data_IF_757935691874
#
_entry.id   IF_757935691874
#
_cell.length_a   1.000
_cell.length_b   1.000
_cell.length_c   1.000
_cell.angle_alpha   90.00
_cell.angle_beta   90.00
_cell.angle_gamma   90.00
#
_symmetry.space_group_name_H-M   'P 1'
#
loop_
_entity.id
_entity.type
_entity.pdbx_description
1 polymer ?
#
# COMPACT_ATOMS: atom_id res chain seq x y z
N UNK A 1 4.64 0.38 -2.87
CA UNK A 1 6.35 0.23 -2.33
C UNK A 1 6.79 1.60 -2.23
N UNK A 2 7.09 1.82 -1.25
CA UNK A 2 7.94 3.13 -0.72
C UNK A 2 9.00 3.16 0.37
N UNK A 3 10.05 4.11 0.90
CA UNK A 3 10.71 3.85 1.73
C UNK A 3 10.80 5.44 2.03
N UNK A 4 11.10 5.38 3.52
CA UNK A 4 11.25 5.98 4.26
C UNK A 4 12.93 6.16 4.39
N UNK A 5 12.93 7.37 5.38
CA UNK A 5 13.87 7.73 7.03
C UNK A 5 14.45 6.46 7.11
N UNK A 6 13.52 5.53 8.13
CA UNK A 6 13.60 4.85 8.74
C UNK A 6 13.95 3.35 7.90
N UNK A 7 13.73 2.74 6.22
CA UNK A 7 13.68 1.49 5.84
C UNK A 7 12.47 2.00 4.74
N UNK A 8 12.01 0.48 5.33
CA UNK A 8 11.11 0.05 4.14
C UNK A 8 9.77 0.49 4.90
N UNK A 9 8.94 1.38 4.43
CA UNK A 9 7.23 1.85 4.24
C UNK A 9 6.26 1.19 3.70
N UNK A 10 5.98 0.03 3.26
CA UNK A 10 4.92 -0.30 1.86
C UNK A 10 3.51 0.05 2.71
N UNK A 11 2.74 0.22 2.01
CA UNK A 11 1.32 0.75 1.66
C UNK A 11 0.59 -0.51 0.69
N UNK A 12 -0.39 -1.06 1.67
CA UNK A 12 -1.46 -1.65 1.15
C UNK A 12 -2.47 -1.26 0.79
N UNK A 13 -3.02 -1.37 -0.41
CA UNK A 13 -3.87 -0.84 -1.11
C UNK A 13 -5.27 -1.66 -1.37
N UNK A 14 -6.55 -1.69 -0.53
CA UNK A 14 -7.64 -2.05 -0.61
C UNK A 14 -8.94 -1.50 -0.32
N UNK A 15 -10.06 -2.30 -1.55
CA UNK A 15 -11.50 -2.21 -1.28
C UNK A 15 -12.28 -2.88 -0.63
N UNK A 16 -13.65 -2.52 -0.25
CA UNK A 16 -14.35 -3.20 0.70
C UNK A 16 -14.48 -4.43 -0.17
N UNK A 17 -15.29 -5.35 0.47
CA UNK A 17 -15.90 -7.20 -0.46
C UNK A 17 -17.10 -6.74 -0.29
N UNK A 18 -17.37 -7.07 -1.33
CA UNK A 18 -18.66 -7.22 -2.33
C UNK A 18 -20.18 -6.75 -1.44
N UNK A 19 -19.92 -7.77 -0.18
CA UNK A 19 -21.10 -7.64 0.51
C UNK A 19 -21.24 -6.32 1.10
N UNK A 20 -19.94 -5.63 1.64
CA UNK A 20 -20.20 -4.14 2.20
C UNK A 20 -20.20 -3.50 0.83
N UNK A 21 -20.26 -3.42 -0.41
CA UNK A 21 -19.87 -2.22 -1.29
C UNK A 21 -19.21 -2.95 -2.56
N UNK A 22 -20.69 -3.49 -3.52
CA UNK A 22 -20.44 -4.03 -5.07
C UNK A 22 -19.79 -3.40 -5.65
N UNK A 23 -19.76 -1.57 -5.79
CA UNK A 23 -19.30 -1.15 -6.91
C UNK A 23 -17.64 -1.27 -7.10
N UNK A 24 -16.80 -1.90 -6.28
CA UNK A 24 -15.89 -2.46 -6.62
C UNK A 24 -16.02 -3.79 -6.82
N UNK A 25 -16.29 -4.73 -6.99
CA UNK A 25 -16.47 -6.11 -7.27
C UNK A 25 -15.57 -6.42 -8.81
N UNK A 26 -15.59 -5.36 -9.51
CA UNK A 26 -14.55 -6.19 -10.70
C UNK A 26 -12.96 -5.30 -10.56
N UNK A 27 -13.06 -4.56 -9.58
CA UNK A 27 -11.30 -4.49 -9.27
C UNK A 27 -10.36 -5.79 -8.38
N UNK A 28 -10.01 -6.40 -8.82
CA UNK A 28 -8.97 -7.88 -7.78
C UNK A 28 -7.91 -7.15 -8.29
N UNK A 29 -7.09 -6.23 -9.27
CA UNK A 29 -6.05 -5.88 -9.34
C UNK A 29 -5.54 -4.81 -9.37
N UNK A 30 -4.72 -3.71 -9.08
CA UNK A 30 -3.93 -2.13 -9.43
C UNK A 30 -4.13 -1.88 -10.64
N UNK A 31 -4.40 -2.44 -11.60
CA UNK A 31 -4.33 -2.59 -13.24
C UNK A 31 -5.60 -2.11 -13.39
N UNK A 32 -6.85 -2.27 -12.60
CA UNK A 32 -8.02 -2.19 -12.82
C UNK A 32 -8.54 -1.00 -12.03
N UNK A 33 -7.75 -0.06 -11.13
CA UNK A 33 -7.76 1.03 -10.50
C UNK A 33 -7.59 2.24 -10.96
N UNK A 34 -8.22 2.71 -11.35
CA UNK A 34 -7.81 4.36 -12.51
C UNK A 34 -6.55 4.73 -12.18
N UNK A 35 -6.01 4.84 -12.77
CA UNK A 35 -4.17 5.63 -12.84
C UNK A 35 -4.51 6.96 -12.27
N UNK A 36 -5.56 8.30 -12.20
CA UNK A 36 -6.15 9.17 -12.03
C UNK A 36 -5.41 8.73 -10.12
N UNK A 37 -6.47 7.60 -9.99
CA UNK A 37 -6.36 7.78 -8.19
C UNK A 37 -5.11 7.15 -7.80
N UNK A 38 -4.16 6.21 -8.61
CA UNK A 38 -2.95 6.05 -8.04
C UNK A 38 -1.71 6.96 -8.16
N UNK A 39 -1.96 8.17 -9.15
CA UNK A 39 -1.07 8.85 -9.28
C UNK A 39 -1.60 10.04 -7.72
N UNK A 40 -2.77 10.45 -7.06
CA UNK A 40 -3.19 11.40 -6.42
C UNK A 40 -2.60 10.41 -4.92
N UNK A 41 -2.89 9.57 -4.83
CA UNK A 41 -2.24 8.61 -3.88
C UNK A 41 -0.89 8.46 -3.57
N UNK A 42 0.16 8.03 -4.71
CA UNK A 42 1.46 8.35 -4.71
C UNK A 42 2.10 9.61 -4.48
N UNK A 43 1.75 10.61 -4.98
CA UNK A 43 1.76 12.08 -4.98
C UNK A 43 1.60 12.22 -3.50
N UNK A 44 0.53 12.38 -2.62
CA UNK A 44 0.09 12.43 -1.26
C UNK A 44 1.43 11.84 -0.79
N UNK A 45 1.79 10.54 -0.98
CA UNK A 45 2.91 9.91 -0.19
C UNK A 45 4.35 10.33 0.14
N UNK A 46 4.29 10.80 -1.50
CA UNK A 46 5.74 11.83 -1.99
C UNK A 46 6.33 13.36 -1.10
N UNK A 47 4.76 13.84 -0.85
CA UNK A 47 4.89 15.14 -0.01
C UNK A 47 4.55 14.95 1.07
N UNK A 48 3.55 14.38 1.58
CA UNK A 48 3.20 15.01 3.28
C UNK A 48 3.62 15.17 4.10
N UNK A 49 5.40 14.77 3.73
CA UNK A 49 6.55 15.45 4.93
C UNK A 49 7.37 16.36 4.42
N UNK A 50 6.75 16.91 3.38
CA UNK A 50 8.03 17.80 2.91
C UNK A 50 8.71 18.75 4.10
N UNK A 51 7.55 18.92 4.86
CA UNK A 51 7.91 19.86 5.87
C UNK A 51 8.21 19.59 6.79
N UNK A 52 8.47 18.47 7.47
CA UNK A 52 8.83 17.49 8.26
C UNK A 52 10.82 17.65 8.47
N UNK A 53 11.46 18.52 8.79
CA UNK A 53 13.12 18.33 8.59
C UNK A 53 13.36 17.19 8.99
N UNK A 54 14.63 16.40 7.73
CA UNK A 54 14.97 15.71 8.24
C UNK A 54 14.52 13.82 7.80
N UNK A 55 12.87 14.16 7.10
CA UNK A 55 12.07 13.29 6.74
C UNK A 55 11.89 13.19 5.13
N UNK A 56 11.71 11.98 4.48
CA UNK A 56 11.08 11.93 3.20
C UNK A 56 10.91 10.90 2.65
N UNK A 57 10.08 10.59 1.35
CA UNK A 57 9.59 9.46 0.97
C UNK A 57 9.98 9.53 -0.78
N UNK A 58 10.59 8.22 -0.80
CA UNK A 58 10.28 7.79 -1.99
C UNK A 58 9.90 6.55 -2.22
N UNK A 59 8.79 6.96 -3.22
CA UNK A 59 8.15 5.43 -4.35
C UNK A 59 8.94 5.12 -5.17
N UNK A 60 9.16 3.72 -4.44
CA UNK A 60 9.43 2.64 -5.74
C UNK A 60 8.75 2.07 -6.91
N UNK A 61 7.11 2.40 -7.02
CA UNK A 61 6.13 1.78 -7.28
C UNK A 61 5.23 1.25 -7.27
N UNK A 62 4.38 0.53 -8.17
CA UNK A 62 2.96 -0.35 -7.60
C UNK A 62 3.01 -1.60 -7.13
N UNK A 63 2.73 -2.51 -6.50
CA UNK A 63 2.99 -3.98 -6.64
C UNK A 63 1.38 -4.17 -7.13
N UNK A 64 1.54 -5.87 -7.57
CA UNK A 64 0.07 -6.54 -7.46
C UNK A 64 -0.64 -6.84 -6.46
N UNK A 65 -1.95 -7.50 -6.45
CA UNK A 65 -2.66 -8.01 -5.71
C UNK A 65 -2.43 -9.01 -4.91
N UNK A 66 -1.81 -10.14 -5.74
CA UNK A 66 -0.93 -11.66 -5.15
C UNK A 66 0.20 -11.04 -4.55
N UNK A 67 1.14 -9.97 -4.45
CA UNK A 67 2.42 -9.12 -3.76
C UNK A 67 1.66 -8.96 -2.06
N UNK A 68 0.83 -8.12 -2.79
CA UNK A 68 0.09 -7.46 -1.30
C UNK A 68 -0.39 -8.32 -0.49
N UNK A 69 -1.10 -9.93 -1.04
CA UNK A 69 -1.53 -10.57 0.00
C UNK A 69 -0.28 -11.78 0.55
N UNK A 70 0.78 -11.50 -0.34
CA UNK A 70 2.37 -12.38 0.06
C UNK A 70 3.04 -11.83 1.01
N UNK A 71 2.51 -10.65 1.27
CA UNK A 71 3.03 -9.35 2.04
C UNK A 71 2.40 -9.46 3.96
N UNK A 72 1.25 -10.03 3.65
CA UNK A 72 -0.01 -9.27 4.24
C UNK A 72 0.33 -10.75 5.25
N UNK A 73 0.39 -11.81 4.75
CA UNK A 73 0.33 -13.04 5.05
C UNK A 73 2.09 -13.61 5.91
N UNK A 74 2.85 -12.94 5.15
CA UNK A 74 3.88 -12.89 6.00
C UNK A 74 4.37 -11.81 6.87
N UNK A 75 3.72 -10.81 7.51
CA UNK A 75 3.65 -10.39 8.13
C UNK A 75 2.73 -10.46 9.45
N UNK A 76 1.81 -11.60 9.11
CA UNK A 76 0.99 -12.16 10.19
C UNK A 76 1.68 -13.29 10.71
N UNK A 77 2.65 -14.32 9.81
CA UNK A 77 3.54 -15.17 10.18
C UNK A 77 4.58 -14.69 11.00
N UNK A 78 4.95 -13.13 10.83
CA UNK A 78 5.57 -12.95 11.77
C UNK A 78 5.50 -12.62 13.21
N UNK A 79 4.22 -11.71 13.03
CA UNK A 79 3.24 -11.28 14.47
C UNK A 79 3.15 -12.90 14.88
N UNK A 80 2.78 -13.78 14.34
CA UNK A 80 2.09 -15.04 15.74
C UNK A 80 3.64 -15.40 15.86
N UNK A 81 4.77 -15.91 14.89
CA UNK A 81 5.89 -16.49 15.29
C UNK A 81 6.72 -15.68 16.54
N UNK A 82 6.57 -14.31 16.56
CA UNK A 82 7.25 -13.33 18.09
C UNK A 82 6.10 -13.09 19.00
N UNK A 83 4.96 -14.12 18.99
CA UNK A 83 3.87 -13.94 19.80
C UNK A 83 4.62 -14.68 21.19
N UNK A 84 4.69 -14.29 22.12
CA UNK A 84 5.45 -14.85 23.80
C UNK A 84 4.60 -16.36 23.91
#
# INVERSE_FOLDING_TARGET
KMSDEAGSDEKILAVPVSKVFSGYAHIEDINQVSSHWMERIGHFFEHYKDLEKGKWVKLDGWGGAAEAKRILTESVERYNSDAP
#
